data_IF_284433384768
#
_entry.id   IF_284433384768
#
_cell.length_a   1.000
_cell.length_b   1.000
_cell.length_c   1.000
_cell.angle_alpha   90.00
_cell.angle_beta   90.00
_cell.angle_gamma   90.00
#
_symmetry.space_group_name_H-M   'P 1'
#
loop_
_entity.id
_entity.type
_entity.pdbx_description
1 polymer ?
#
# COMPACT_ATOMS: atom_id res chain seq x y z
N UNK A 1 -11.58 8.07 14.79
CA UNK A 1 -10.37 9.08 14.21
C UNK A 1 -9.12 8.46 14.92
N UNK A 2 -8.98 8.34 16.25
CA UNK A 2 -7.41 7.69 16.74
C UNK A 2 -7.60 6.42 16.84
N UNK A 3 -8.50 5.22 16.43
CA UNK A 3 -8.27 3.73 16.27
C UNK A 3 -7.33 3.60 15.41
N UNK A 4 -7.18 4.33 14.26
CA UNK A 4 -6.81 4.36 13.16
C UNK A 4 -4.98 4.53 13.23
N UNK A 5 -4.58 5.21 14.16
CA UNK A 5 -3.43 5.99 13.67
C UNK A 5 -2.02 4.15 14.68
N UNK A 6 -2.70 3.45 15.45
CA UNK A 6 -2.39 2.22 16.35
C UNK A 6 -2.11 1.15 15.21
N UNK A 7 -3.12 0.56 14.80
CA UNK A 7 -2.91 0.13 13.66
C UNK A 7 -1.99 0.19 12.16
N UNK A 8 -1.23 1.69 12.73
CA UNK A 8 -0.21 1.99 11.74
C UNK A 8 1.40 1.50 11.91
N UNK A 9 0.85 1.92 13.39
CA UNK A 9 2.41 1.36 14.25
C UNK A 9 2.63 0.13 14.28
N UNK A 10 1.80 -0.78 14.51
CA UNK A 10 1.16 -2.03 14.76
C UNK A 10 1.85 -3.08 13.41
N UNK A 11 0.78 -2.33 12.25
CA UNK A 11 1.61 -2.94 10.89
C UNK A 11 2.80 -2.40 10.46
N UNK A 12 3.36 -1.41 11.02
CA UNK A 12 5.16 -0.76 10.75
C UNK A 12 5.81 -1.96 11.41
N UNK A 13 5.45 -2.49 12.55
CA UNK A 13 5.85 -3.59 13.32
C UNK A 13 5.78 -4.71 12.68
N UNK A 14 4.66 -5.05 12.38
CA UNK A 14 4.67 -6.46 11.19
C UNK A 14 5.31 -6.25 9.61
N UNK A 15 5.32 -5.57 9.26
CA UNK A 15 6.07 -4.86 8.33
C UNK A 15 7.87 -4.75 8.37
N UNK A 16 7.89 -4.52 9.30
CA UNK A 16 9.34 -3.79 9.63
C UNK A 16 10.12 -4.08 10.97
N UNK A 17 9.79 -5.00 11.79
CA UNK A 17 10.31 -5.43 12.74
C UNK A 17 10.59 -4.33 13.98
N UNK A 18 10.38 -3.17 14.12
CA UNK A 18 10.79 -2.29 15.13
C UNK A 18 10.45 -3.32 16.72
N UNK A 19 11.10 -2.95 17.50
CA UNK A 19 11.34 -2.69 18.65
C UNK A 19 10.67 -2.11 19.67
N UNK A 20 9.98 -2.55 20.80
CA UNK A 20 9.14 -1.95 21.81
C UNK A 20 9.76 -0.72 22.16
N UNK A 21 8.74 0.73 22.17
CA UNK A 21 9.21 1.97 22.72
C UNK A 21 7.80 2.11 24.11
N UNK A 22 8.29 2.86 24.60
CA UNK A 22 7.45 3.20 25.48
C UNK A 22 6.02 3.87 25.71
N UNK A 23 5.39 3.98 24.75
CA UNK A 23 3.62 4.26 24.16
C UNK A 23 2.81 3.46 24.25
N UNK A 24 2.88 2.67 24.81
CA UNK A 24 2.20 1.31 24.47
C UNK A 24 1.03 0.94 26.09
N UNK A 25 1.16 1.88 26.74
CA UNK A 25 0.22 1.99 27.84
C UNK A 25 -0.49 2.86 27.86
N UNK A 26 -0.50 3.60 27.46
CA UNK A 26 -1.89 4.77 27.44
C UNK A 26 -2.47 4.51 25.61
N UNK A 27 -2.50 3.42 25.37
CA UNK A 27 -3.02 3.39 24.31
C UNK A 27 -4.04 1.67 23.81
N UNK A 28 -4.01 0.96 25.27
CA UNK A 28 -3.97 -0.64 25.49
C UNK A 28 -5.79 -0.48 25.01
N UNK A 29 -6.46 0.51 25.40
CA UNK A 29 -8.15 0.55 25.46
C UNK A 29 -8.73 1.05 23.79
N UNK A 30 -7.67 1.34 22.72
CA UNK A 30 -8.06 2.23 21.57
C UNK A 30 -7.72 1.07 20.32
N UNK A 31 -7.40 -0.12 21.19
CA UNK A 31 -6.94 -1.13 19.69
C UNK A 31 -6.93 -2.51 20.09
N UNK A 32 -7.01 -3.36 19.09
CA UNK A 32 -7.45 -4.98 19.65
C UNK A 32 -5.66 -5.26 19.40
N UNK A 33 -4.84 -4.69 20.14
CA UNK A 33 -3.56 -5.55 19.84
C UNK A 33 -3.82 -6.56 20.53
N UNK A 34 -4.09 -7.56 20.61
CA UNK A 34 -3.79 -9.39 21.08
C UNK A 34 -4.37 -9.91 19.26
N UNK A 35 -5.29 -9.00 18.95
CA UNK A 35 -5.03 -9.44 17.36
C UNK A 35 -3.82 -9.15 16.49
N UNK A 36 -3.57 -8.29 16.53
CA UNK A 36 -2.04 -7.95 15.95
C UNK A 36 -0.85 -8.84 16.52
N UNK A 37 -0.96 -8.99 17.61
CA UNK A 37 0.09 -9.95 18.54
C UNK A 37 -0.06 -11.42 18.22
N UNK A 38 -1.14 -11.58 18.18
CA UNK A 38 -1.25 -13.13 17.17
C UNK A 38 -0.76 -13.57 15.72
N UNK A 39 -1.13 -12.39 14.78
CA UNK A 39 -0.85 -12.09 13.77
C UNK A 39 1.05 -12.06 13.62
N UNK A 40 2.05 -11.13 14.54
CA UNK A 40 2.80 -11.24 14.46
C UNK A 40 3.37 -12.84 14.64
N UNK A 41 3.14 -13.51 15.99
CA UNK A 41 3.19 -14.63 16.12
C UNK A 41 3.27 -15.67 15.16
N UNK A 42 2.04 -15.64 14.26
CA UNK A 42 1.86 -16.52 13.03
C UNK A 42 2.88 -15.90 11.94
N UNK A 43 3.56 -14.72 11.75
CA UNK A 43 4.48 -14.41 10.42
C UNK A 43 5.63 -14.48 11.39
N UNK A 44 5.93 -14.58 12.62
CA UNK A 44 7.58 -15.01 13.22
C UNK A 44 7.20 -17.02 13.01
N UNK A 45 6.80 -17.88 13.48
CA UNK A 45 6.70 -18.62 13.33
C UNK A 45 6.37 -19.10 11.70
N UNK A 46 5.97 -18.62 10.57
CA UNK A 46 5.95 -18.78 9.26
C UNK A 46 7.39 -18.16 8.96
N UNK A 47 8.20 -18.00 9.09
CA UNK A 47 9.39 -17.54 9.12
C UNK A 47 11.05 -18.02 9.71
N UNK A 48 9.98 -18.81 10.78
CA UNK A 48 10.96 -19.78 11.43
C UNK A 48 10.08 -21.52 10.58
N UNK A 49 9.94 -21.24 9.96
CA UNK A 49 9.34 -22.66 9.08
C UNK A 49 8.26 -23.02 10.03
N UNK A 50 7.22 -22.63 10.63
CA UNK A 50 6.37 -23.42 11.48
C UNK A 50 5.44 -23.18 11.04
N UNK A 51 4.53 -24.19 10.23
CA UNK A 51 3.06 -24.33 9.91
C UNK A 51 1.72 -24.12 10.81
N UNK A 52 2.33 -24.76 12.15
CA UNK A 52 1.02 -25.01 12.79
C UNK A 52 0.41 -23.89 13.13
N UNK A 53 0.96 -22.67 13.57
CA UNK A 53 0.01 -21.53 14.17
C UNK A 53 -0.48 -20.77 12.86
N UNK A 54 0.07 -20.85 11.80
CA UNK A 54 -0.84 -20.74 10.64
C UNK A 54 -1.90 -20.93 10.12
N UNK A 55 -1.77 -22.55 10.50
CA UNK A 55 -3.16 -23.37 10.53
C UNK A 55 -4.21 -23.28 11.44
N UNK A 56 -3.77 -23.38 12.28
CA UNK A 56 -4.56 -22.94 13.49
C UNK A 56 -5.04 -21.40 13.40
N UNK A 57 -4.88 -20.35 12.59
CA UNK A 57 -5.29 -19.17 12.94
C UNK A 57 -6.32 -19.42 11.53
N UNK A 58 -6.05 -20.32 10.56
CA UNK A 58 -6.77 -20.30 9.22
C UNK A 58 -8.01 -21.21 9.80
N UNK A 59 -7.76 -21.96 10.88
CA UNK A 59 -9.18 -22.70 11.42
C UNK A 59 -9.97 -22.03 12.36
N UNK A 60 -9.05 -21.24 12.66
CA UNK A 60 -10.55 -19.84 13.79
C UNK A 60 -11.11 -19.17 13.09
N UNK A 61 -10.48 -18.73 11.59
CA UNK A 61 -11.02 -17.89 10.82
C UNK A 61 -11.62 -18.60 9.85
N UNK A 62 -12.44 -19.90 9.49
CA UNK A 62 -12.78 -20.71 8.68
C UNK A 62 -13.96 -20.02 8.31
N UNK A 63 -14.77 -19.63 8.57
CA UNK A 63 -16.01 -19.32 7.64
C UNK A 63 -15.78 -18.02 7.04
N UNK A 64 -14.68 -16.97 7.66
CA UNK A 64 -14.64 -15.78 6.81
C UNK A 64 -13.93 -16.18 5.69
N UNK A 65 -12.56 -17.01 5.50
CA UNK A 65 -11.90 -17.54 4.07
C UNK A 65 -12.47 -18.17 3.83
N UNK A 66 -13.49 -18.98 4.06
CA UNK A 66 -14.22 -19.62 3.10
C UNK A 66 -15.32 -18.47 2.30
N UNK A 67 -16.04 -17.67 2.86
CA UNK A 67 -16.60 -16.36 2.19
C UNK A 67 -15.92 -15.43 0.84
N UNK A 68 -14.24 -15.16 1.39
CA UNK A 68 -13.29 -14.83 0.73
C UNK A 68 -12.72 -15.55 -0.45
N UNK A 69 -13.15 -16.75 -0.33
CA UNK A 69 -12.57 -17.89 -1.12
C UNK A 69 -11.07 -17.58 -1.02
N UNK A 70 -10.62 -17.71 -0.14
CA UNK A 70 -9.05 -17.65 0.32
C UNK A 70 -8.41 -18.61 -0.10
N UNK A 71 -7.24 -18.87 -0.87
CA UNK A 71 -6.11 -20.39 -1.01
C UNK A 71 -4.85 -20.41 0.00
N UNK A 72 -4.72 -19.56 1.60
CA UNK A 72 -4.31 -19.48 2.38
C UNK A 72 -3.52 -20.90 2.90
N UNK A 73 -4.98 -21.94 3.56
CA UNK A 73 -4.89 -23.10 3.69
C UNK A 73 -4.50 -23.69 3.37
N UNK A 74 -5.04 -23.82 1.70
CA UNK A 74 -4.58 -24.72 0.45
C UNK A 74 -2.84 -24.84 0.26
N UNK A 75 -2.18 -23.69 0.00
CA UNK A 75 -1.01 -23.09 0.40
C UNK A 75 -0.35 -23.42 1.17
N UNK A 76 -0.58 -23.46 2.56
CA UNK A 76 -0.11 -23.88 3.89
C UNK A 76 0.21 -25.17 4.23
N UNK A 77 -0.78 -26.28 3.35
CA UNK A 77 -0.51 -27.53 3.28
C UNK A 77 -0.08 -28.47 2.57
N UNK A 78 0.35 -27.69 1.55
CA UNK A 78 1.25 -27.70 0.15
C UNK A 78 2.40 -27.39 0.63
N UNK A 79 3.04 -26.66 1.54
CA UNK A 79 4.15 -26.33 2.25
C UNK A 79 4.75 -27.45 3.42
N UNK A 80 3.60 -27.65 4.19
CA UNK A 80 3.88 -28.98 4.65
C UNK A 80 4.27 -30.29 4.44
N UNK A 81 3.50 -30.73 3.08
CA UNK A 81 3.88 -31.25 2.54
C UNK A 81 5.32 -31.71 1.99
N UNK A 82 5.83 -30.52 1.69
CA UNK A 82 6.93 -30.34 0.79
C UNK A 82 7.91 -30.68 1.65
N UNK A 83 7.66 -29.92 3.15
CA UNK A 83 8.93 -30.21 4.33
C UNK A 83 8.75 -31.53 4.52
N UNK A 84 7.63 -32.48 4.85
CA UNK A 84 7.53 -33.94 4.71
C UNK A 84 8.61 -34.41 3.95
N UNK A 85 8.60 -34.05 2.74
CA UNK A 85 9.09 -34.74 1.10
C UNK A 85 10.54 -34.70 1.51
N UNK A 86 10.63 -33.30 1.83
CA UNK A 86 12.56 -32.78 2.37
C UNK A 86 12.98 -33.62 3.48
N UNK A 87 12.25 -33.93 4.70
CA UNK A 87 12.82 -34.36 5.40
C UNK A 87 13.07 -36.21 5.18
N UNK A 88 12.27 -36.36 4.04
CA UNK A 88 12.30 -37.80 3.42
C UNK A 88 11.18 -38.51 4.08
N UNK A 89 10.46 -38.45 4.57
CA UNK A 89 9.08 -39.03 4.96
C UNK A 89 7.83 -39.46 4.38
N UNK A 90 8.67 -40.32 3.49
CA UNK A 90 7.38 -40.58 2.05
C UNK A 90 6.24 -41.12 2.66
N UNK A 91 6.45 -41.88 3.36
CA UNK A 91 5.39 -43.01 3.81
C UNK A 91 4.28 -41.79 4.90
N UNK A 92 4.80 -40.77 5.61
CA UNK A 92 3.62 -39.44 5.98
C UNK A 92 3.71 -38.75 5.21
N UNK A 93 4.03 -38.49 4.23
CA UNK A 93 3.62 -37.22 3.56
C UNK A 93 2.94 -38.05 2.16
N UNK A 94 2.18 -39.18 1.87
CA UNK A 94 1.55 -39.70 1.68
C UNK A 94 0.29 -40.07 2.02
N UNK A 95 0.52 -39.91 3.23
CA UNK A 95 -1.08 -40.32 4.30
C UNK A 95 -1.25 -39.17 4.08
N UNK A 96 -0.52 -37.76 4.46
CA UNK A 96 -0.86 -36.42 4.92
C UNK A 96 -1.09 -36.18 3.42
N UNK A 97 -0.98 -36.12 2.21
CA UNK A 97 -2.11 -35.68 1.13
C UNK A 97 -2.84 -36.43 0.80
N UNK A 98 -3.31 -37.86 1.26
CA UNK A 98 -4.74 -38.39 1.17
C UNK A 98 -5.52 -37.80 2.27
N UNK A 99 -5.11 -37.23 3.55
CA UNK A 99 -6.22 -36.79 4.24
C UNK A 99 -6.04 -35.32 3.84
N UNK A 100 -5.73 -34.56 3.57
CA UNK A 100 -5.71 -32.77 3.70
C UNK A 100 -5.49 -32.31 2.46
N UNK A 101 -4.58 -33.25 1.09
CA UNK A 101 -4.91 -32.56 -0.13
C UNK A 101 -5.36 -33.08 -0.80
N UNK A 102 -6.58 -34.15 -0.73
CA UNK A 102 -7.53 -34.74 -1.82
C UNK A 102 -8.52 -34.16 -1.98
N UNK A 103 -9.48 -33.65 -0.93
CA UNK A 103 -10.41 -32.55 -0.97
C UNK A 103 -10.23 -31.41 -2.13
N UNK A 104 -9.42 -30.81 -1.79
CA UNK A 104 -8.33 -29.78 -3.19
C UNK A 104 -7.65 -30.61 -4.47
N UNK A 105 -8.48 -31.45 -4.89
CA UNK A 105 -8.20 -32.45 -6.02
C UNK A 105 -9.66 -31.73 -6.96
N UNK A 106 -10.64 -31.75 -7.39
CA UNK A 106 -11.54 -30.90 -8.28
C UNK A 106 -11.02 -29.30 -8.70
N UNK A 107 -10.30 -28.86 -7.86
CA UNK A 107 -9.83 -27.13 -7.87
C UNK A 107 -8.57 -27.15 -8.37
N UNK A 108 -7.93 -27.87 -7.65
CA UNK A 108 -6.54 -27.22 -7.72
C UNK A 108 -5.45 -28.66 -7.66
N UNK A 109 -6.20 -29.77 -8.94
CA UNK A 109 -5.39 -30.97 -9.50
C UNK A 109 -3.88 -30.27 -10.36
N UNK A 110 -3.53 -29.24 -10.61
CA UNK A 110 -2.79 -28.72 -11.66
C UNK A 110 -1.61 -28.39 -10.26
N UNK A 111 -1.58 -27.78 -9.62
CA UNK A 111 -1.07 -27.17 -8.42
C UNK A 111 -0.42 -28.86 -7.35
N UNK A 112 -1.24 -29.44 -7.29
CA UNK A 112 -1.37 -30.99 -6.75
C UNK A 112 -0.12 -31.94 -7.37
N UNK A 113 -0.17 -31.69 -8.83
CA UNK A 113 0.64 -32.37 -9.93
C UNK A 113 1.70 -32.06 -9.38
N UNK A 114 2.53 -30.80 -9.35
CA UNK A 114 3.28 -30.28 -9.43
C UNK A 114 4.22 -30.51 -8.13
N UNK A 115 3.27 -30.51 -7.06
CA UNK A 115 4.07 -30.80 -5.81
C UNK A 115 4.31 -32.13 -5.41
N UNK A 116 3.50 -32.97 -6.02
CA UNK A 116 3.38 -34.63 -5.67
C UNK A 116 4.65 -34.86 -6.50
N UNK A 117 4.99 -33.72 -7.86
CA UNK A 117 5.97 -34.21 -8.84
C UNK A 117 7.52 -34.20 -7.53
N UNK A 118 7.54 -33.52 -6.31
CA UNK A 118 8.64 -33.80 -5.93
C UNK A 118 8.74 -34.96 -4.86
N UNK A 119 8.22 -35.98 -4.72
CA UNK A 119 8.05 -37.13 -4.48
C UNK A 119 9.33 -37.66 -5.45
N UNK A 120 9.33 -37.47 -6.39
CA UNK A 120 10.41 -38.04 -7.46
C UNK A 120 11.45 -37.09 -7.99
N UNK A 121 11.54 -35.98 -7.48
CA UNK A 121 12.45 -34.78 -7.99
C UNK A 121 12.64 -34.33 -6.91
N UNK A 122 14.17 -34.90 -6.36
CA UNK A 122 14.59 -34.95 -4.65
C UNK A 122 14.74 -32.83 -4.43
N UNK A 123 15.31 -32.73 -3.24
CA UNK A 123 15.84 -31.48 -3.23
C UNK A 123 16.57 -30.87 -3.84
N UNK A 124 17.35 -31.48 -4.73
CA UNK A 124 18.56 -31.25 -4.85
C UNK A 124 18.97 -31.50 -6.74
N UNK A 125 17.27 -31.80 -7.03
CA UNK A 125 16.93 -31.49 -8.69
C UNK A 125 17.48 -30.05 -9.12
N UNK A 126 18.17 -30.51 -10.45
CA UNK A 126 18.55 -29.80 -11.36
C UNK A 126 17.39 -28.71 -12.07
N UNK A 127 16.40 -29.28 -12.05
CA UNK A 127 14.97 -28.53 -13.08
C UNK A 127 14.51 -27.23 -12.21
N UNK A 128 14.57 -26.76 -12.65
CA UNK A 128 14.05 -25.37 -12.32
C UNK A 128 13.20 -25.36 -11.57
N UNK A 129 11.63 -25.74 -12.54
CA UNK A 129 10.45 -25.63 -12.57
C UNK A 129 9.86 -26.03 -10.69
N UNK A 130 10.99 -27.55 -10.51
CA UNK A 130 10.45 -28.20 -9.06
C UNK A 130 11.40 -27.67 -8.00
N UNK A 131 13.03 -26.91 -8.31
CA UNK A 131 13.73 -26.47 -7.52
C UNK A 131 13.21 -25.40 -6.67
N UNK A 132 12.25 -24.29 -7.51
CA UNK A 132 11.33 -23.36 -6.92
C UNK A 132 10.89 -23.44 -5.67
N UNK A 133 10.16 -24.68 -5.44
CA UNK A 133 9.67 -25.44 -4.18
C UNK A 133 10.31 -25.61 -2.70
N UNK A 134 11.53 -26.14 -3.54
CA UNK A 134 12.12 -26.09 -2.23
C UNK A 134 12.80 -24.72 -1.87
N UNK A 135 12.59 -23.53 -2.31
CA UNK A 135 13.32 -22.42 -1.91
C UNK A 135 12.80 -21.91 -0.89
N UNK A 136 13.64 -21.12 0.10
CA UNK A 136 13.36 -20.13 1.06
C UNK A 136 12.21 -19.35 0.79
N UNK A 137 12.27 -18.86 -0.16
CA UNK A 137 11.42 -17.64 -0.40
C UNK A 137 10.10 -17.74 -1.12
N UNK A 138 9.61 -19.16 -0.89
CA UNK A 138 8.14 -19.62 -0.57
C UNK A 138 7.40 -19.17 0.32
N UNK A 139 8.65 -19.36 1.59
CA UNK A 139 8.08 -18.91 2.86
C UNK A 139 7.78 -17.49 3.06
N UNK A 140 8.59 -16.62 2.16
CA UNK A 140 8.17 -14.92 2.13
C UNK A 140 6.84 -15.18 1.79
N UNK A 141 6.70 -15.79 0.59
CA UNK A 141 5.59 -15.86 -0.51
C UNK A 141 4.29 -15.91 0.36
N UNK A 142 4.33 -17.10 1.53
CA UNK A 142 3.31 -17.44 2.63
C UNK A 142 3.10 -16.67 3.45
N UNK A 143 4.13 -15.86 4.21
CA UNK A 143 4.03 -14.55 5.28
C UNK A 143 3.02 -13.30 4.04
N UNK A 144 3.11 -13.11 2.96
CA UNK A 144 2.83 -12.19 2.24
C UNK A 144 0.97 -12.49 2.28
N UNK A 145 1.14 -13.64 1.43
CA UNK A 145 -0.03 -14.07 1.40
C UNK A 145 -1.17 -14.29 2.88
N UNK A 146 -0.52 -14.40 4.16
CA UNK A 146 -0.78 -14.63 5.27
C UNK A 146 -1.13 -13.03 5.52
N UNK A 147 -0.22 -12.02 5.33
CA UNK A 147 -0.77 -10.13 5.59
C UNK A 147 -1.86 -10.27 4.59
N UNK A 148 -2.13 -10.33 3.55
CA UNK A 148 -2.81 -9.86 2.66
C UNK A 148 -4.66 -10.44 2.83
N UNK A 149 -4.46 -11.78 3.93
CA UNK A 149 -5.64 -12.28 3.72
C UNK A 149 -5.85 -11.98 5.37
N UNK A 150 -5.22 -11.60 5.99
CA UNK A 150 -5.53 -11.00 7.41
C UNK A 150 -5.58 -9.51 6.91
N UNK A 151 -5.25 -8.65 6.57
CA UNK A 151 -5.70 -7.74 6.58
C UNK A 151 -7.24 -7.34 5.53
N UNK A 152 -7.12 -8.17 4.30
CA UNK A 152 -9.02 -8.19 4.21
C UNK A 152 -9.64 -8.67 5.11
N UNK A 153 -9.58 -9.41 6.00
CA UNK A 153 -10.52 -10.11 7.00
C UNK A 153 -10.74 -9.30 8.27
N UNK A 154 -9.89 -8.52 8.50
CA UNK A 154 -10.20 -7.29 9.31
C UNK A 154 -10.16 -6.28 8.52
N UNK A 155 -10.57 -5.62 7.23
CA UNK A 155 -11.03 -4.80 6.80
C UNK A 155 -10.28 -3.79 6.45
N UNK A 156 -8.66 -3.92 7.01
CA UNK A 156 -7.57 -3.03 6.85
C UNK A 156 -7.06 -3.01 5.19
N UNK A 157 -5.97 -1.82 5.20
CA UNK A 157 -5.32 -1.82 3.95
C UNK A 157 -3.95 -2.13 4.20
N UNK A 158 -3.15 -2.64 3.03
CA UNK A 158 -2.04 -3.50 3.37
C UNK A 158 -0.92 -1.71 3.25
N UNK A 159 -1.59 -0.74 3.13
CA UNK A 159 -0.81 0.99 2.69
C UNK A 159 -1.62 1.21 4.37
N UNK A 160 -0.52 2.02 5.20
CA UNK A 160 -1.47 2.66 6.36
C UNK A 160 -2.23 3.98 5.87
N UNK A 161 -3.45 4.01 6.34
CA UNK A 161 -4.35 4.73 5.92
C UNK A 161 -3.78 6.43 6.57
N UNK A 162 -2.84 6.53 7.32
CA UNK A 162 -2.26 7.80 7.39
C UNK A 162 -1.42 8.32 6.01
N UNK A 163 -0.72 6.87 5.28
CA UNK A 163 0.01 7.15 4.48
C UNK A 163 -0.56 7.85 2.74
N UNK A 164 -1.70 7.53 2.98
CA UNK A 164 -2.64 7.25 2.40
C UNK A 164 -3.36 9.06 1.99
N UNK A 165 -3.93 9.45 3.41
CA UNK A 165 -4.49 10.55 3.51
C UNK A 165 -3.24 11.61 3.15
N UNK A 166 -1.64 10.98 3.82
CA UNK A 166 -0.60 12.06 4.01
C UNK A 166 -0.72 12.43 2.37
N UNK A 167 -0.30 11.66 1.56
CA UNK A 167 0.20 11.37 0.02
C UNK A 167 -0.98 12.27 -0.79
N UNK A 168 -2.62 12.17 -0.85
CA UNK A 168 -3.63 12.70 -0.89
C UNK A 168 -3.61 14.27 -0.41
N UNK A 169 -3.19 14.56 0.56
CA UNK A 169 -2.72 16.17 1.10
C UNK A 169 -1.67 16.79 0.22
N UNK A 170 -0.50 15.50 0.12
CA UNK A 170 0.61 16.68 -0.13
C UNK A 170 0.53 16.88 -2.26
N UNK A 171 -0.50 15.69 -2.57
CA UNK A 171 -0.80 16.09 -3.84
C UNK A 171 -1.88 17.14 -4.09
N UNK A 172 -2.29 17.67 -3.48
CA UNK A 172 -3.23 19.06 -3.22
C UNK A 172 -2.29 20.21 -3.15
N UNK A 173 -0.75 20.14 -2.57
CA UNK A 173 0.08 20.88 -2.22
C UNK A 173 1.12 20.55 -3.14
N UNK A 174 1.40 19.80 -3.93
CA UNK A 174 2.16 19.61 -4.85
C UNK A 174 2.38 20.60 -6.03
N UNK A 175 3.23 21.34 -5.92
CA UNK A 175 3.48 22.47 -7.63
C UNK A 175 4.59 22.23 -7.78
N UNK A 176 5.21 21.90 -9.28
CA UNK A 176 6.17 22.07 -9.76
C UNK A 176 7.55 23.06 -9.32
N UNK A 177 7.17 24.07 -8.40
CA UNK A 177 8.19 25.33 -7.68
C UNK A 177 8.44 24.58 -6.59
N UNK A 178 8.09 23.60 -5.89
CA UNK A 178 7.96 22.94 -5.07
C UNK A 178 9.49 22.50 -4.43
N UNK A 179 10.58 21.93 -5.81
CA UNK A 179 11.68 21.08 -5.69
C UNK A 179 12.58 22.70 -6.01
N UNK A 180 12.49 23.87 -6.11
CA UNK A 180 13.59 24.85 -6.18
C UNK A 180 14.05 24.96 -4.88
N UNK A 181 14.92 25.72 -4.49
CA UNK A 181 15.58 26.43 -3.50
C UNK A 181 15.13 27.39 -2.92
N UNK A 182 13.76 27.25 -3.18
CA UNK A 182 13.09 28.97 -2.44
C UNK A 182 11.68 28.81 -2.22
N UNK A 183 11.58 27.46 -1.71
CA UNK A 183 10.23 26.80 -0.89
C UNK A 183 9.80 27.99 0.22
N UNK A 184 8.87 28.43 0.80
CA UNK A 184 8.40 28.47 2.06
C UNK A 184 9.13 27.77 2.97
N UNK A 185 9.10 28.38 4.08
CA UNK A 185 9.26 27.74 5.19
C UNK A 185 7.86 26.56 5.89
N UNK A 186 7.20 27.60 5.23
CA UNK A 186 5.65 26.77 5.67
C UNK A 186 5.06 25.70 4.93
N UNK A 187 5.52 25.57 3.58
CA UNK A 187 5.50 24.47 2.84
C UNK A 187 5.75 23.57 3.45
N UNK A 188 4.86 22.38 3.58
CA UNK A 188 5.25 20.72 3.95
C UNK A 188 5.95 20.16 3.14
N UNK A 189 6.31 20.52 2.13
CA UNK A 189 6.96 20.00 1.16
C UNK A 189 8.51 20.22 1.13
N UNK A 190 9.02 21.50 2.15
CA UNK A 190 10.45 21.89 2.24
C UNK A 190 10.76 20.99 3.31
N UNK A 191 10.33 19.60 3.53
CA UNK A 191 10.64 18.53 4.50
C UNK A 191 10.99 17.73 3.26
N UNK A 192 12.27 16.78 3.73
CA UNK A 192 12.96 15.76 3.22
C UNK A 192 11.74 14.56 3.08
N UNK A 193 11.21 14.36 4.27
CA UNK A 193 10.49 13.00 4.05
C UNK A 193 9.04 13.48 3.43
N UNK A 194 8.66 14.50 3.00
CA UNK A 194 7.02 14.32 3.25
C UNK A 194 7.80 15.28 1.16
N UNK A 195 8.74 15.38 0.97
CA UNK A 195 9.60 14.91 -0.34
C UNK A 195 9.35 13.84 -0.83
N UNK A 196 10.00 13.19 -0.25
CA UNK A 196 10.43 12.08 -0.78
C UNK A 196 8.95 11.16 -0.84
N UNK A 197 8.23 11.34 -0.34
CA UNK A 197 6.78 10.74 -0.10
C UNK A 197 6.03 11.17 -1.16
N UNK A 198 6.40 12.24 -1.92
CA UNK A 198 5.54 13.10 -2.60
C UNK A 198 5.82 13.28 -4.06
N UNK A 199 7.25 12.72 -3.95
CA UNK A 199 7.80 12.20 -5.68
C UNK A 199 6.66 11.87 -6.89
N UNK A 200 6.60 10.54 -6.20
CA UNK A 200 5.75 9.57 -7.37
C UNK A 200 4.14 10.37 -7.72
N UNK A 201 3.79 11.20 -6.49
CA UNK A 201 2.25 11.81 -6.59
C UNK A 201 2.20 13.19 -7.58
N UNK A 202 0.84 13.26 -8.75
CA UNK A 202 0.72 13.78 -9.67
C UNK A 202 0.93 15.76 -8.86
N UNK A 203 1.10 16.27 -10.14
CA UNK A 203 1.00 17.81 -9.86
C UNK A 203 -0.81 18.20 -9.84
N UNK A 204 -1.46 18.38 -8.48
CA UNK A 204 -2.60 18.36 -8.87
C UNK A 204 -3.10 19.93 -8.65
N UNK A 205 -2.59 20.86 -7.97
CA UNK A 205 -2.48 22.53 -8.12
C UNK A 205 -1.91 22.92 -9.28
N UNK A 206 -2.94 23.56 -10.33
CA UNK A 206 -2.72 24.60 -11.35
C UNK A 206 -2.72 26.14 -11.04
N UNK A 207 -1.82 26.45 -10.87
CA UNK A 207 -1.24 27.95 -10.82
C UNK A 207 -2.67 28.36 -12.19
N UNK A 208 -3.51 28.83 -11.92
CA UNK A 208 -4.27 30.10 -12.95
C UNK A 208 -3.76 30.91 -12.86
N UNK A 209 -3.18 31.87 -12.99
CA UNK A 209 -3.00 33.33 -13.32
C UNK A 209 -4.02 33.69 -14.26
N UNK A 210 -4.77 34.93 -13.43
CA UNK A 210 -6.16 35.45 -13.99
C UNK A 210 -6.16 36.62 -13.96
N UNK A 211 -5.81 36.74 -15.06
CA UNK A 211 -5.37 38.82 -15.60
C UNK A 211 -6.84 39.58 -15.34
N UNK A 212 -6.58 40.69 -14.44
CA UNK A 212 -7.73 40.94 -14.32
C UNK A 212 -7.40 42.62 -15.05
N UNK A 213 -8.35 43.20 -14.89
CA UNK A 213 -8.02 45.12 -16.12
C UNK A 213 -7.90 45.51 -14.80
N UNK A 214 -6.69 46.51 -14.97
CA UNK A 214 -6.61 47.56 -14.05
C UNK A 214 -7.55 48.65 -13.73
N UNK A 215 -8.72 49.16 -14.75
CA UNK A 215 -9.51 50.42 -14.43
C UNK A 215 -10.75 49.38 -14.17
N UNK A 216 -11.52 48.35 -14.90
CA UNK A 216 -12.62 47.65 -14.72
C UNK A 216 -12.53 46.71 -14.25
N UNK A 217 -11.60 46.32 -13.46
CA UNK A 217 -11.40 45.59 -12.25
C UNK A 217 -12.21 44.08 -12.60
N UNK A 218 -12.82 43.71 -14.20
CA UNK A 218 -12.97 42.43 -14.65
C UNK A 218 -11.92 41.77 -15.00
N UNK A 219 -12.22 40.09 -14.83
CA UNK A 219 -11.63 39.38 -15.16
C UNK A 219 -11.18 39.44 -17.00
N UNK A 220 -10.24 39.07 -17.34
CA UNK A 220 -9.80 39.05 -18.57
C UNK A 220 -9.50 37.54 -19.15
N UNK A 221 -10.01 37.45 -20.50
CA UNK A 221 -10.29 35.92 -21.15
C UNK A 221 -10.18 35.95 -22.96
N UNK A 222 -10.87 34.57 -23.20
CA UNK A 222 -10.75 35.12 -24.62
C UNK A 222 -11.74 36.26 -24.88
N UNK A 223 -12.88 36.03 -24.24
CA UNK A 223 -13.90 37.59 -25.18
C UNK A 223 -13.32 38.85 -24.61
N UNK A 224 -12.52 38.66 -23.66
CA UNK A 224 -12.28 40.01 -22.66
C UNK A 224 -10.63 40.35 -23.06
N UNK A 225 -9.77 40.11 -24.08
CA UNK A 225 -8.43 39.57 -24.13
C UNK A 225 -7.38 41.06 -23.72
N UNK A 226 -6.14 40.65 -23.09
CA UNK A 226 -5.78 41.22 -22.10
C UNK A 226 -5.06 42.04 -23.07
N UNK A 227 -4.85 43.45 -22.46
CA UNK A 227 -4.09 44.72 -23.92
C UNK A 227 -3.13 45.60 -22.45
N UNK A 228 -1.69 45.54 -23.21
CA UNK A 228 -0.43 45.94 -22.60
C UNK A 228 -0.23 46.97 -23.43
N UNK A 229 -0.39 48.03 -22.23
CA UNK A 229 -0.06 49.89 -22.48
C UNK A 229 1.53 49.88 -22.29
N UNK A 230 2.19 51.21 -23.14
CA UNK A 230 3.62 51.26 -22.75
C UNK A 230 3.46 51.93 -21.34
N UNK A 231 2.71 52.21 -20.70
CA UNK A 231 2.51 52.82 -18.85
C UNK A 231 2.78 51.28 -18.30
N UNK A 232 3.10 49.87 -18.56
CA UNK A 232 3.28 48.74 -17.80
C UNK A 232 1.89 48.01 -17.83
N UNK A 233 0.75 48.23 -17.41
CA UNK A 233 -0.38 48.45 -16.62
C UNK A 233 -1.39 47.27 -18.15
N UNK A 234 -2.15 46.36 -17.94
CA UNK A 234 -3.01 45.58 -18.28
C UNK A 234 -4.09 46.33 -18.33
N UNK A 235 -5.05 46.07 -19.71
CA UNK A 235 -6.47 46.74 -19.78
C UNK A 235 -7.08 45.73 -20.17
N UNK A 236 -8.58 45.70 -20.18
CA UNK A 236 -9.33 44.89 -21.12
C UNK A 236 -9.90 45.77 -22.29
N UNK A 237 -10.01 45.03 -23.56
CA UNK A 237 -10.79 45.94 -24.40
C UNK A 237 -12.35 46.44 -24.30
N UNK A 238 -13.01 45.82 -22.98
CA UNK A 238 -14.18 46.62 -22.55
C UNK A 238 -14.05 47.90 -22.01
N UNK A 239 -12.62 48.43 -21.22
CA UNK A 239 -12.16 49.68 -20.99
C UNK A 239 -12.90 50.42 -22.49
N UNK A 240 -12.38 50.40 -23.34
CA UNK A 240 -12.70 51.08 -24.37
C UNK A 240 -14.03 51.51 -24.82
N UNK A 241 -15.15 50.55 -24.12
CA UNK A 241 -16.83 50.86 -24.34
C UNK A 241 -17.08 51.61 -23.25
N UNK A 242 -16.19 52.21 -22.01
CA UNK A 242 -17.13 53.23 -20.98
C UNK A 242 -16.03 54.41 -21.14
N UNK A 243 -16.14 55.07 -22.14
CA UNK A 243 -15.41 56.78 -21.68
C UNK A 243 -15.23 57.13 -20.87
N UNK A 244 -15.57 56.80 -19.55
CA UNK A 244 -15.32 57.50 -18.68
C UNK A 244 -14.22 57.68 -17.51
N UNK A 245 -13.26 56.76 -18.20
CA UNK A 245 -12.22 57.01 -17.19
C UNK A 245 -10.36 57.02 -17.87
N UNK A 246 -10.34 57.43 -19.37
CA UNK A 246 -9.90 57.65 -20.00
C UNK A 246 -9.79 59.61 -20.06
N UNK A 247 -9.09 59.73 -18.88
CA UNK A 247 -8.71 61.47 -18.80
C UNK A 247 -7.42 61.43 -18.84
N UNK A 248 -6.89 62.14 -20.33
CA UNK A 248 -5.60 62.26 -19.88
C UNK A 248 -4.77 63.32 -19.44
N UNK A 249 -3.59 63.09 -18.98
CA UNK A 249 -2.74 63.62 -18.49
C UNK A 249 -2.86 65.10 -19.29
N UNK A 250 -3.22 66.36 -19.07
CA UNK A 250 -3.17 67.65 -19.38
C UNK A 250 -1.45 67.71 -19.54
N UNK A 251 -0.97 67.69 -20.84
CA UNK A 251 0.81 68.60 -20.94
C UNK A 251 -0.05 70.05 -20.59
#
# INVERSE_FOLDING_TARGET
SQDRTYSIYLQSQILFGLEHNHLTVYMQDLVDIDVFLDAKRVIDSLRNKEIAPALAWCAENKSRLKKSKSKLEFLLRLQEFVELVKAKNFLQAISYARKYLAPWGSTHMKELQRVTATLVFRSSTNCAQYKVLFEQNQWDSLVDQFKQEFYKLYGMTLEPLLNIYLQAGLTALKTPFCFEGNCPKEDPLSLDGFRKLAEPLPFSKQHHSKLVCHITKELMDTENPPLVLPNGYVYSTKVRAEPTHFCSPKS
#
